data_IF_865428464052
#
_entry.id   IF_865428464052
#
_cell.length_a   1.000
_cell.length_b   1.000
_cell.length_c   1.000
_cell.angle_alpha   90.00
_cell.angle_beta   90.00
_cell.angle_gamma   90.00
#
_symmetry.space_group_name_H-M   'P 1'
#
loop_
_entity.id
_entity.type
_entity.pdbx_description
1 polymer ?
#
# COMPACT_ATOMS: atom_id res chain seq x y z
N UNK A 1 33.47 6.32 -13.19
CA UNK A 1 31.94 6.11 -13.32
C UNK A 1 31.63 6.48 -14.34
N UNK A 2 31.21 6.28 -15.79
CA UNK A 2 30.66 6.94 -16.86
C UNK A 2 28.93 7.55 -16.23
N UNK A 3 28.99 8.59 -16.23
CA UNK A 3 27.78 9.22 -16.03
C UNK A 3 27.08 8.39 -16.56
N UNK A 4 25.47 8.14 -16.57
CA UNK A 4 24.25 7.23 -17.65
C UNK A 4 23.68 8.67 -18.59
N UNK A 5 23.78 8.70 -19.62
CA UNK A 5 23.44 9.25 -20.66
C UNK A 5 22.33 9.60 -20.48
N UNK A 6 21.73 10.48 -19.61
CA UNK A 6 20.65 11.12 -19.17
C UNK A 6 20.22 12.02 -20.24
N UNK A 7 19.17 12.01 -21.18
CA UNK A 7 18.41 12.80 -22.00
C UNK A 7 17.94 13.97 -21.38
N UNK A 8 18.52 14.80 -21.21
CA UNK A 8 18.05 15.90 -20.99
C UNK A 8 17.50 17.23 -21.98
N UNK A 9 16.57 16.69 -22.75
CA UNK A 9 15.57 17.58 -24.30
C UNK A 9 14.51 17.25 -23.82
N UNK A 10 13.62 17.95 -24.39
CA UNK A 10 12.09 17.84 -24.77
C UNK A 10 11.49 16.68 -25.65
N UNK A 11 10.81 16.36 -26.04
CA UNK A 11 10.12 15.42 -27.15
C UNK A 11 10.15 14.00 -26.29
N UNK A 12 9.67 13.16 -27.77
CA UNK A 12 9.44 11.97 -27.95
C UNK A 12 10.49 11.16 -27.64
N UNK A 13 10.96 10.28 -26.48
CA UNK A 13 11.92 9.44 -26.22
C UNK A 13 11.39 7.78 -26.25
N UNK A 14 12.45 6.80 -25.95
CA UNK A 14 11.98 5.31 -25.73
C UNK A 14 12.09 5.31 -24.22
N UNK A 15 11.23 4.50 -23.37
CA UNK A 15 11.22 4.11 -22.17
C UNK A 15 12.31 3.08 -21.90
N UNK A 16 13.03 3.41 -20.82
CA UNK A 16 14.25 2.47 -20.46
C UNK A 16 14.29 1.39 -20.21
N UNK A 17 12.70 0.90 -19.99
CA UNK A 17 12.42 -0.70 -19.37
C UNK A 17 11.08 -1.37 -20.34
N UNK A 18 10.62 -0.65 -21.12
CA UNK A 18 9.35 -0.91 -22.16
C UNK A 18 9.51 -1.07 -23.60
N UNK A 19 10.94 -0.49 -23.85
CA UNK A 19 11.00 0.94 -24.98
C UNK A 19 9.83 1.41 -25.53
N UNK A 20 8.50 1.55 -25.19
CA UNK A 20 7.42 2.15 -25.66
C UNK A 20 7.88 3.91 -25.28
N UNK A 21 7.45 4.18 -26.34
CA UNK A 21 7.68 5.60 -26.73
C UNK A 21 6.64 6.57 -25.67
N UNK A 22 7.06 7.93 -25.17
CA UNK A 22 6.61 8.71 -24.17
C UNK A 22 7.66 9.89 -24.21
N UNK A 23 7.06 11.01 -24.12
CA UNK A 23 7.10 12.38 -24.18
C UNK A 23 7.63 13.30 -22.76
N UNK A 24 8.33 13.93 -22.79
CA UNK A 24 8.76 15.20 -21.77
C UNK A 24 8.36 16.69 -22.60
N UNK A 25 7.54 17.37 -21.88
CA UNK A 25 7.20 18.62 -22.68
C UNK A 25 8.35 19.47 -21.91
N UNK A 26 8.05 21.23 -22.81
CA UNK A 26 9.42 21.74 -22.05
C UNK A 26 8.96 22.56 -20.32
N UNK A 27 7.24 22.11 -20.27
CA UNK A 27 6.49 22.21 -18.87
C UNK A 27 7.30 21.19 -18.09
N UNK A 28 7.55 20.42 -18.62
CA UNK A 28 8.00 19.19 -17.55
C UNK A 28 9.36 19.45 -16.62
N UNK A 29 10.09 19.95 -17.98
CA UNK A 29 11.39 20.41 -17.87
C UNK A 29 11.50 21.65 -17.07
N UNK A 30 10.78 22.77 -17.42
CA UNK A 30 10.68 23.53 -16.39
C UNK A 30 9.92 23.02 -14.90
N UNK A 31 9.25 22.50 -14.33
CA UNK A 31 8.66 21.85 -13.12
C UNK A 31 9.91 21.41 -12.87
N UNK A 32 10.60 20.65 -13.47
CA UNK A 32 11.42 19.62 -12.76
C UNK A 32 13.03 20.57 -12.01
N UNK A 33 13.43 21.75 -13.10
CA UNK A 33 13.87 22.59 -12.58
C UNK A 33 13.54 23.65 -11.36
N UNK A 34 12.43 24.16 -11.45
CA UNK A 34 11.95 24.92 -10.14
C UNK A 34 11.90 23.64 -8.76
N UNK A 35 11.32 22.66 -9.12
CA UNK A 35 11.63 21.50 -7.71
C UNK A 35 12.73 20.72 -7.68
N UNK A 36 13.87 21.48 -8.24
CA UNK A 36 15.18 20.84 -8.23
C UNK A 36 16.17 21.26 -6.62
N UNK A 37 16.32 20.76 -5.88
CA UNK A 37 17.03 21.31 -4.80
C UNK A 37 17.94 22.07 -4.62
N UNK A 38 18.09 23.02 -3.91
CA UNK A 38 18.99 24.31 -3.37
C UNK A 38 19.82 23.71 -1.98
N UNK A 39 21.13 23.18 -2.32
CA UNK A 39 21.57 23.13 -0.81
C UNK A 39 22.84 23.21 -0.92
N UNK A 40 22.88 24.01 0.30
CA UNK A 40 24.78 25.31 0.68
C UNK A 40 24.52 25.82 -1.10
N UNK A 41 23.47 26.56 -1.04
CA UNK A 41 23.65 27.76 -2.32
C UNK A 41 23.82 26.70 -3.79
N UNK A 42 24.33 25.61 -3.87
CA UNK A 42 24.32 24.42 -5.01
C UNK A 42 22.58 24.17 -5.61
N UNK A 43 22.08 24.44 -6.88
CA UNK A 43 21.08 23.81 -6.95
C UNK A 43 21.68 22.13 -7.41
N UNK A 44 20.61 21.70 -7.34
CA UNK A 44 21.05 19.84 -7.98
C UNK A 44 19.74 19.72 -8.52
N UNK A 45 19.96 19.69 -9.85
CA UNK A 45 19.20 19.39 -11.07
C UNK A 45 18.57 17.95 -11.05
N UNK A 46 17.24 18.25 -10.91
CA UNK A 46 16.32 16.44 -10.96
C UNK A 46 16.59 16.44 -12.57
N UNK A 47 16.85 15.32 -12.76
CA UNK A 47 16.64 15.00 -13.85
C UNK A 47 15.29 14.29 -15.02
N UNK A 48 15.16 14.62 -16.34
CA UNK A 48 13.80 14.09 -16.95
C UNK A 48 13.96 12.48 -17.03
N UNK A 49 12.35 12.21 -16.55
CA UNK A 49 12.17 10.44 -16.56
C UNK A 49 13.14 9.96 -17.68
N UNK A 50 13.78 8.81 -17.57
CA UNK A 50 14.04 7.77 -18.27
C UNK A 50 12.91 6.67 -18.67
N UNK A 51 11.48 6.85 -18.04
CA UNK A 51 10.62 5.68 -18.20
C UNK A 51 9.00 6.39 -18.75
N UNK A 52 8.48 5.80 -19.27
CA UNK A 52 7.24 5.79 -19.35
C UNK A 52 6.40 6.06 -18.18
N UNK A 53 5.65 6.81 -17.95
CA UNK A 53 4.63 6.71 -16.95
C UNK A 53 4.05 5.80 -16.15
N UNK A 54 4.03 4.45 -17.09
CA UNK A 54 3.22 3.12 -16.59
C UNK A 54 3.93 2.46 -16.04
N UNK A 55 5.55 2.51 -16.25
CA UNK A 55 6.70 2.19 -15.69
C UNK A 55 7.29 2.65 -14.22
N UNK A 56 6.92 4.09 -14.78
CA UNK A 56 7.10 4.87 -13.63
C UNK A 56 6.30 4.48 -12.16
N UNK A 57 4.68 4.02 -12.93
CA UNK A 57 3.69 3.85 -11.78
C UNK A 57 3.69 2.30 -11.17
N UNK A 58 4.82 1.31 -12.11
CA UNK A 58 4.66 0.13 -11.38
C UNK A 58 6.20 -0.04 -10.84
N UNK A 59 6.84 1.18 -10.75
CA UNK A 59 7.81 1.35 -10.02
C UNK A 59 7.98 1.97 -8.22
N UNK A 60 6.79 2.46 -8.32
CA UNK A 60 5.90 3.02 -7.27
C UNK A 60 5.33 1.91 -6.59
N UNK A 61 4.33 1.46 -7.20
CA UNK A 61 3.87 -0.30 -6.86
C UNK A 61 4.27 -1.52 -6.07
N UNK A 62 5.68 -1.53 -7.02
CA UNK A 62 6.88 -2.49 -6.00
C UNK A 62 7.01 -2.65 -5.32
N UNK A 63 6.95 -1.22 -4.59
CA UNK A 63 7.14 -1.63 -2.82
C UNK A 63 6.11 -1.72 -1.56
N UNK A 64 4.95 -2.06 -1.96
CA UNK A 64 3.82 -2.33 -1.14
C UNK A 64 3.09 -3.66 -1.88
N UNK A 65 2.77 -4.76 -1.00
CA UNK A 65 1.76 -6.00 -1.49
C UNK A 65 1.10 -5.82 -0.64
N UNK A 66 -0.42 -4.89 -1.24
CA UNK A 66 -1.52 -5.41 -0.67
C UNK A 66 -2.25 -6.12 0.12
N UNK A 67 -2.30 -7.42 -1.00
CA UNK A 67 -3.05 -8.18 -0.52
C UNK A 67 -2.72 -10.16 -1.24
N UNK A 68 -1.03 -9.80 -1.58
CA UNK A 68 -0.38 -11.16 -1.66
C UNK A 68 0.24 -11.78 -0.26
N UNK A 69 -0.39 -12.47 0.66
CA UNK A 69 -0.47 -13.12 1.52
C UNK A 69 0.61 -14.61 1.25
N UNK A 70 2.09 -14.68 1.81
CA UNK A 70 2.54 -16.22 1.77
C UNK A 70 2.76 -16.98 3.35
N UNK A 71 2.80 -18.03 3.31
CA UNK A 71 3.36 -18.66 3.84
C UNK A 71 4.65 -18.97 4.36
N UNK A 72 4.83 -18.43 5.71
CA UNK A 72 6.45 -18.06 5.90
C UNK A 72 6.62 -18.52 7.64
N UNK A 73 7.57 -17.83 7.71
CA UNK A 73 8.61 -18.43 8.95
C UNK A 73 9.05 -16.94 9.73
N UNK A 74 8.42 -16.72 10.94
CA UNK A 74 9.49 -15.29 11.75
C UNK A 74 10.74 -15.66 11.70
N UNK A 75 11.63 -15.14 11.38
CA UNK A 75 13.03 -15.02 11.41
C UNK A 75 14.12 -14.76 13.04
N UNK A 76 12.84 -14.23 14.02
CA UNK A 76 13.52 -14.43 15.35
C UNK A 76 13.03 -16.05 16.02
N UNK A 77 11.53 -15.97 15.95
CA UNK A 77 11.15 -17.06 17.42
C UNK A 77 10.75 -18.47 16.47
N UNK A 78 11.16 -18.69 15.24
CA UNK A 78 10.86 -19.68 14.12
C UNK A 78 9.65 -20.13 14.33
N UNK A 79 8.27 -19.83 14.76
CA UNK A 79 7.11 -20.07 14.64
C UNK A 79 7.04 -19.63 12.78
N UNK A 80 5.62 -20.84 12.40
CA UNK A 80 4.77 -20.36 11.21
C UNK A 80 4.30 -18.78 11.51
N UNK A 81 4.06 -17.85 10.17
CA UNK A 81 3.62 -16.53 10.43
C UNK A 81 2.88 -16.96 8.88
N UNK A 82 1.76 -15.75 8.52
CA UNK A 82 1.60 -15.65 7.04
C UNK A 82 2.99 -14.11 7.04
N UNK A 83 3.15 -13.78 5.73
CA UNK A 83 3.63 -12.76 5.23
C UNK A 83 3.60 -11.90 4.30
N UNK A 84 3.98 -10.87 3.95
CA UNK A 84 3.46 -9.60 2.73
C UNK A 84 4.99 -9.74 1.69
N UNK A 85 6.07 -11.04 2.04
CA UNK A 85 7.19 -11.55 1.19
C UNK A 85 6.85 -12.68 0.65
N UNK A 86 6.98 -13.42 -1.11
CA UNK A 86 7.12 -14.64 -1.20
C UNK A 86 8.65 -15.10 -0.89
N UNK A 87 8.04 -16.20 -0.76
CA UNK A 87 9.54 -17.53 -0.55
C UNK A 87 10.77 -17.17 -1.14
N UNK A 88 10.50 -16.47 -2.21
CA UNK A 88 12.05 -16.06 -3.02
C UNK A 88 12.30 -14.78 -2.42
N UNK A 89 11.67 -13.76 -1.93
CA UNK A 89 12.21 -13.11 -1.13
C UNK A 89 13.84 -13.40 -0.09
N UNK A 90 14.60 -12.88 0.06
CA UNK A 90 16.20 -12.76 1.12
C UNK A 90 15.69 -11.45 1.79
N UNK A 91 15.00 -11.41 2.09
CA UNK A 91 14.72 -9.91 3.04
C UNK A 91 13.58 -10.88 4.98
N UNK A 92 14.45 -10.66 5.51
CA UNK A 92 14.22 -11.33 6.54
C UNK A 92 12.99 -10.18 7.28
N UNK A 93 12.28 -11.06 7.81
CA UNK A 93 10.94 -10.51 8.32
C UNK A 93 10.77 -11.57 10.08
N UNK A 94 9.79 -10.30 10.66
CA UNK A 94 9.49 -10.81 12.26
C UNK A 94 8.23 -10.79 11.96
N UNK A 95 7.20 -11.64 12.47
CA UNK A 95 5.72 -11.68 12.99
C UNK A 95 5.44 -10.51 14.07
N UNK A 96 4.27 -10.52 14.40
CA UNK A 96 3.63 -8.70 14.92
C UNK A 96 4.27 -8.79 16.51
N UNK A 97 4.44 -10.14 17.04
CA UNK A 97 4.99 -10.36 18.50
C UNK A 97 5.99 -9.74 18.57
N UNK A 98 7.28 -10.03 17.37
CA UNK A 98 8.46 -10.52 17.40
C UNK A 98 8.85 -8.52 17.04
N UNK A 99 7.95 -8.47 16.26
CA UNK A 99 8.45 -6.75 15.96
C UNK A 99 8.10 -6.24 16.51
N UNK A 100 7.21 -6.06 17.99
CA UNK A 100 7.01 -5.15 18.59
C UNK A 100 7.28 -5.73 19.93
N UNK A 101 8.44 -6.71 19.60
CA UNK A 101 8.91 -7.12 21.38
C UNK A 101 10.90 -6.22 21.37
N UNK A 102 10.96 -6.33 22.99
CA UNK A 102 12.00 -6.14 22.87
C UNK A 102 13.24 -7.21 22.50
N UNK A 103 12.83 -7.99 22.10
CA UNK A 103 13.81 -9.08 21.67
C UNK A 103 14.85 -8.90 20.41
N UNK A 104 14.62 -7.77 20.01
CA UNK A 104 16.11 -7.37 18.97
C UNK A 104 15.53 -5.93 18.89
N UNK A 105 16.07 -5.19 18.18
CA UNK A 105 16.65 -3.65 18.15
C UNK A 105 17.47 -3.47 17.04
N UNK A 106 16.59 -2.46 16.05
CA UNK A 106 16.74 -1.81 14.75
C UNK A 106 18.09 -1.43 14.40
N UNK A 107 18.71 -0.46 15.89
CA UNK A 107 19.88 -0.08 15.86
C UNK A 107 21.40 -0.55 15.59
N UNK A 108 21.08 -2.00 16.11
CA UNK A 108 21.88 -3.26 15.92
C UNK A 108 22.43 -3.86 14.45
N UNK A 109 21.73 -3.08 13.55
CA UNK A 109 22.11 -3.13 12.23
C UNK A 109 22.91 -2.14 11.60
N UNK A 110 22.99 -1.10 12.85
CA UNK A 110 23.96 0.20 12.25
C UNK A 110 25.46 -0.05 11.59
N UNK A 111 25.98 0.59 10.70
CA UNK A 111 26.85 0.48 9.66
C UNK A 111 27.18 1.90 9.39
N UNK A 112 28.92 2.31 9.53
CA UNK A 112 29.52 2.96 9.23
C UNK A 112 28.99 3.16 7.38
N UNK A 113 29.38 4.58 6.99
CA UNK A 113 29.26 5.07 5.70
C UNK A 113 30.10 4.90 5.18
N UNK A 114 30.77 3.97 3.97
CA UNK A 114 31.96 3.62 2.98
C UNK A 114 31.72 4.48 1.75
N UNK A 115 32.32 5.81 2.07
CA UNK A 115 32.63 7.03 0.79
C UNK A 115 33.18 6.79 -0.52
N UNK A 116 33.91 5.65 -0.17
CA UNK A 116 34.59 4.52 -1.05
C UNK A 116 33.71 4.06 -2.18
N UNK A 117 32.86 4.04 -2.00
CA UNK A 117 31.30 2.92 -2.52
C UNK A 117 30.60 3.35 -2.49
N UNK A 118 29.79 2.97 -3.97
CA UNK A 118 28.05 3.88 -4.07
C UNK A 118 27.15 3.44 -2.81
N UNK A 119 26.70 5.03 -2.48
CA UNK A 119 25.76 4.43 -1.62
C UNK A 119 24.77 3.78 -1.74
N UNK A 120 23.93 3.74 -3.18
CA UNK A 120 23.00 3.19 -2.88
C UNK A 120 22.68 1.68 -2.59
N UNK A 121 24.35 0.71 -3.16
CA UNK A 121 24.84 -0.32 -2.68
C UNK A 121 24.48 -0.80 -1.42
N UNK A 122 24.89 -0.08 -0.27
CA UNK A 122 25.43 0.04 1.07
C UNK A 122 24.11 -0.04 1.19
N UNK A 123 23.14 1.36 0.89
CA UNK A 123 21.63 1.28 1.39
C UNK A 123 21.04 -0.22 1.24
N UNK A 124 21.19 -0.58 -0.09
CA UNK A 124 20.60 -1.68 -0.57
C UNK A 124 21.26 -2.63 0.57
N UNK A 125 22.51 -3.14 0.46
CA UNK A 125 22.72 -3.87 1.39
C UNK A 125 22.21 -4.01 2.97
N UNK A 126 22.21 -2.63 3.54
CA UNK A 126 21.70 -2.38 4.66
C UNK A 126 20.14 -3.06 5.10
N UNK A 127 18.86 -2.39 4.22
CA UNK A 127 17.70 -2.98 3.64
C UNK A 127 17.62 -3.84 3.49
N UNK A 128 17.99 -5.07 3.18
CA UNK A 128 18.20 -6.25 2.68
C UNK A 128 18.90 -7.22 4.47
N UNK A 129 19.52 -6.57 5.10
CA UNK A 129 19.84 -6.93 6.17
C UNK A 129 19.22 -7.27 7.45
N UNK A 130 18.21 -5.81 7.04
CA UNK A 130 17.25 -5.04 8.40
C UNK A 130 16.03 -6.20 8.09
N UNK A 131 15.21 -6.60 9.10
CA UNK A 131 14.04 -7.44 9.21
C UNK A 131 13.23 -6.65 9.01
N UNK A 132 12.32 -7.07 8.05
CA UNK A 132 10.89 -6.10 7.84
C UNK A 132 9.43 -6.97 9.14
N UNK A 133 8.34 -6.08 9.19
CA UNK A 133 7.64 -6.35 10.01
C UNK A 133 6.83 -7.53 8.48
N UNK A 134 6.27 -8.89 9.42
CA UNK A 134 5.91 -9.37 8.06
C UNK A 134 3.98 -9.25 7.26
N UNK A 135 3.89 -8.89 8.52
CA UNK A 135 2.26 -8.12 8.04
C UNK A 135 2.39 -6.96 8.51
N UNK A 136 1.88 -5.58 8.10
CA UNK A 136 1.29 -4.31 8.84
C UNK A 136 -0.30 -4.82 9.44
N UNK A 137 -0.01 -4.73 11.12
CA UNK A 137 -1.20 -4.59 11.70
C UNK A 137 -0.84 -3.75 13.09
N UNK A 138 -1.52 -2.95 13.55
CA UNK A 138 -1.18 -2.03 14.65
C UNK A 138 -2.42 -2.23 15.42
N UNK A 139 -2.01 -2.26 16.72
CA UNK A 139 -2.88 -2.22 17.96
C UNK A 139 -3.55 -3.61 18.44
N UNK A 140 -4.77 -3.96 18.53
CA UNK A 140 -5.31 -5.15 19.16
C UNK A 140 -6.21 -6.22 18.04
N UNK A 141 -5.70 -7.16 17.54
CA UNK A 141 -6.62 -8.56 17.03
C UNK A 141 -6.85 -9.56 18.04
N UNK A 142 -8.40 -9.90 17.89
CA UNK A 142 -9.17 -10.63 18.77
C UNK A 142 -9.44 -11.61 17.52
N UNK A 143 -9.25 -12.62 17.19
CA UNK A 143 -9.70 -13.61 16.87
C UNK A 143 -10.17 -13.24 14.55
N UNK A 144 -8.53 -12.84 14.34
CA UNK A 144 -8.49 -12.39 13.42
C UNK A 144 -7.38 -13.08 12.74
N UNK A 145 -7.53 -13.67 11.53
CA UNK A 145 -6.61 -14.10 10.54
C UNK A 145 -6.39 -13.73 9.09
N UNK A 146 -5.60 -13.85 8.44
CA UNK A 146 -5.72 -13.18 6.82
C UNK A 146 -5.41 -11.81 7.16
N UNK A 147 -4.82 -10.85 7.75
CA UNK A 147 -4.91 -9.46 8.01
C UNK A 147 -3.85 -8.70 7.42
N UNK A 148 -3.92 -7.70 6.88
CA UNK A 148 -2.74 -7.29 6.39
C UNK A 148 -3.22 -5.72 6.28
N UNK A 149 -2.16 -4.46 6.68
CA UNK A 149 -1.95 -2.93 6.32
C UNK A 149 -3.81 -2.25 7.58
N UNK A 150 -4.01 -3.40 8.55
CA UNK A 150 -5.07 -2.96 9.78
C UNK A 150 -4.84 -2.38 10.83
N UNK A 151 -5.06 -2.22 11.24
CA UNK A 151 -5.75 -1.60 13.11
C UNK A 151 -6.67 -2.68 13.63
N UNK A 152 -6.87 -2.03 14.87
CA UNK A 152 -7.50 -2.70 15.98
C UNK A 152 -9.02 -3.57 15.40
N UNK A 153 -8.87 -4.89 15.52
CA UNK A 153 -10.32 -5.76 15.02
C UNK A 153 -10.64 -7.10 15.93
N UNK A 154 -11.36 -7.75 15.48
CA UNK A 154 -12.11 -8.69 16.33
C UNK A 154 -13.03 -9.22 15.23
N UNK A 155 -12.94 -11.17 15.37
CA UNK A 155 -13.46 -11.40 14.78
C UNK A 155 -14.06 -11.64 13.40
N UNK A 156 -12.54 -11.23 12.75
CA UNK A 156 -12.65 -10.67 11.12
C UNK A 156 -11.41 -10.97 10.03
N UNK A 157 -11.57 -11.52 9.49
CA UNK A 157 -11.14 -12.58 8.19
C UNK A 157 -10.97 -12.50 6.65
N UNK A 158 -9.73 -12.57 6.48
CA UNK A 158 -8.83 -11.91 5.05
C UNK A 158 -10.07 -10.64 4.33
N UNK A 159 -9.43 -9.26 5.56
CA UNK A 159 -9.40 -7.97 5.63
C UNK A 159 -8.25 -7.76 5.49
N UNK A 160 -8.30 -6.57 4.10
CA UNK A 160 -7.47 -5.41 4.03
C UNK A 160 -7.01 -4.03 4.13
N UNK A 161 -6.14 -3.42 4.84
CA UNK A 161 -6.50 -1.88 4.88
C UNK A 161 -7.64 -1.45 5.87
N UNK A 162 -7.64 -2.43 6.64
CA UNK A 162 -8.84 -2.39 7.49
C UNK A 162 -8.68 -1.27 8.70
N UNK A 163 -9.69 -1.02 9.16
CA UNK A 163 -9.84 -1.04 10.76
C UNK A 163 -10.73 -0.97 11.52
N UNK A 164 -10.28 -0.84 13.13
CA UNK A 164 -12.07 -1.31 13.85
C UNK A 164 -12.96 -1.79 13.29
N UNK A 165 -12.62 -2.94 12.97
CA UNK A 165 -13.47 -3.95 12.55
C UNK A 165 -13.80 -5.09 13.59
N UNK A 166 -15.17 -5.47 13.20
CA UNK A 166 -15.92 -6.33 14.02
C UNK A 166 -16.86 -7.21 13.06
N UNK A 167 -16.58 -8.75 13.02
CA UNK A 167 -17.34 -9.85 12.63
C UNK A 167 -17.42 -9.46 10.91
N UNK A 168 -16.56 -9.01 10.29
CA UNK A 168 -16.26 -8.92 8.86
C UNK A 168 -15.65 -9.78 7.87
N UNK A 169 -15.45 -9.83 6.78
CA UNK A 169 -15.25 -10.97 6.18
C UNK A 169 -14.85 -10.73 4.62
N UNK A 170 -13.62 -10.57 4.08
CA UNK A 170 -13.48 -10.78 2.79
C UNK A 170 -13.52 -9.14 2.27
N UNK A 171 -12.68 -8.54 2.74
CA UNK A 171 -12.80 -6.77 3.00
C UNK A 171 -11.42 -5.92 2.61
N UNK A 172 -11.75 -5.03 1.67
CA UNK A 172 -10.21 -3.73 1.35
C UNK A 172 -10.78 -2.45 1.53
N UNK A 173 -10.05 -1.81 2.35
CA UNK A 173 -9.92 -1.08 2.73
C UNK A 173 -11.19 -0.29 3.44
N UNK A 174 -12.12 -1.19 4.41
CA UNK A 174 -12.79 -1.00 5.59
C UNK A 174 -12.29 -0.52 6.71
N UNK A 175 -13.24 0.64 7.41
CA UNK A 175 -12.76 1.47 8.77
C UNK A 175 -13.51 1.74 9.85
N UNK A 176 -14.84 0.99 10.05
CA UNK A 176 -15.55 0.87 11.32
C UNK A 176 -17.16 0.22 10.72
N UNK A 177 -16.57 -1.21 10.88
CA UNK A 177 -17.85 -2.18 10.42
C UNK A 177 -17.55 -3.35 11.22
N UNK A 178 -18.16 -4.16 12.02
CA UNK A 178 -20.20 -4.07 12.04
C UNK A 178 -20.59 -4.84 11.05
N UNK A 179 -20.48 -6.30 11.25
CA UNK A 179 -20.73 -7.18 10.29
C UNK A 179 -20.83 -7.07 8.58
N UNK A 180 -19.74 -7.10 8.09
CA UNK A 180 -19.89 -6.97 6.39
C UNK A 180 -19.29 -8.20 5.86
N UNK A 181 -19.70 -7.97 4.45
CA UNK A 181 -19.33 -9.16 3.73
C UNK A 181 -18.60 -8.70 2.39
N UNK A 182 -18.06 -9.41 1.67
CA UNK A 182 -17.39 -9.05 -0.05
C UNK A 182 -17.74 -7.56 -0.43
N UNK A 183 -16.77 -6.70 0.50
CA UNK A 183 -16.63 -5.40 0.06
C UNK A 183 -15.26 -4.47 -0.20
N UNK A 184 -15.75 -3.44 -0.89
CA UNK A 184 -14.30 -2.56 -1.11
C UNK A 184 -14.35 -1.03 -0.86
N UNK A 185 -13.66 -0.54 -0.25
CA UNK A 185 -13.18 1.15 -0.33
C UNK A 185 -14.98 1.99 0.56
N UNK A 186 -14.81 1.18 1.67
CA UNK A 186 -16.20 0.99 2.81
C UNK A 186 -16.15 1.76 4.00
N UNK A 187 -17.47 2.16 4.62
CA UNK A 187 -17.90 0.99 5.71
C UNK A 187 -17.33 1.72 6.84
N UNK A 188 -18.05 2.58 7.46
CA UNK A 188 -19.36 2.92 8.38
C UNK A 188 -20.18 3.00 7.93
N UNK A 189 -21.22 1.48 8.66
CA UNK A 189 -22.12 0.85 7.29
C UNK A 189 -22.63 -0.54 8.18
N UNK A 190 -23.61 -1.14 7.54
CA UNK A 190 -23.61 -2.64 7.70
C UNK A 190 -24.09 -3.12 8.91
N UNK A 191 -24.92 -4.35 8.73
CA UNK A 191 -26.36 -4.85 7.66
C UNK A 191 -25.93 -4.30 6.56
N UNK A 192 -25.16 -4.81 5.50
CA UNK A 192 -24.92 -4.69 4.36
C UNK A 192 -24.94 -5.88 3.43
N UNK A 193 -24.75 -6.10 2.55
CA UNK A 193 -23.66 -7.23 1.63
C UNK A 193 -24.20 -6.87 -0.16
N UNK A 194 -23.09 -7.17 -0.69
CA UNK A 194 -22.55 -6.99 -1.97
C UNK A 194 -22.91 -5.53 -2.36
N UNK A 195 -21.96 -4.62 -1.95
CA UNK A 195 -21.75 -3.26 -2.12
C UNK A 195 -20.18 -2.26 -1.88
N UNK A 196 -20.33 -2.08 -3.06
CA UNK A 196 -18.62 -1.24 -4.09
C UNK A 196 -17.61 -0.55 -3.40
N UNK A 197 -18.59 1.05 -2.77
CA UNK A 197 -18.37 1.93 -2.16
C UNK A 197 -19.48 2.60 -1.54
N UNK A 198 -19.51 2.89 -0.69
CA UNK A 198 -20.53 2.94 0.40
C UNK A 198 -20.10 3.89 1.81
N UNK A 199 -20.92 4.87 2.10
CA UNK A 199 -20.37 5.78 3.37
C UNK A 199 -21.56 5.95 4.08
N UNK A 200 -21.90 6.02 5.82
CA UNK A 200 -23.08 6.27 6.12
C UNK A 200 -24.34 5.72 6.05
N UNK A 201 -24.06 4.33 5.66
CA UNK A 201 -25.50 3.42 5.18
C UNK A 201 -26.01 2.57 6.16
N UNK A 202 -27.01 2.05 6.20
CA UNK A 202 -27.62 1.27 7.08
C UNK A 202 -28.75 0.46 5.97
N UNK A 203 -28.37 -1.13 6.13
CA UNK A 203 -29.64 -1.72 6.37
C UNK A 203 -29.81 -1.87 4.41
N UNK A 204 -28.97 -2.11 3.67
CA UNK A 204 -29.05 -2.18 2.05
C UNK A 204 -28.65 -3.44 1.99
N UNK A 205 -29.05 -4.17 0.83
CA UNK A 205 -28.67 -4.67 -0.35
C UNK A 205 -28.21 -4.85 -1.62
N UNK A 206 -26.92 -5.30 -2.19
CA UNK A 206 -27.05 -5.04 -3.71
C UNK A 206 -26.93 -3.71 -3.98
N UNK A 207 -25.99 -2.62 -3.74
CA UNK A 207 -26.54 -1.04 -3.98
C UNK A 207 -24.57 -0.85 -4.03
N UNK A 208 -24.77 0.47 -5.06
CA UNK A 208 -23.60 0.77 -5.43
C UNK A 208 -23.28 2.34 -5.29
N UNK A 209 -22.31 2.59 -4.92
CA UNK A 209 -22.15 4.37 -5.04
C UNK A 209 -23.35 5.05 -4.12
N UNK A 210 -23.49 4.58 -2.86
CA UNK A 210 -24.55 5.12 -2.28
C UNK A 210 -24.35 5.81 -1.00
N UNK A 211 -24.76 6.84 -0.16
CA UNK A 211 -24.52 7.91 0.66
C UNK A 211 -25.60 8.41 1.49
N UNK A 212 -25.32 7.79 2.80
CA UNK A 212 -26.61 8.51 3.90
C UNK A 212 -27.79 7.57 3.41
N UNK A 213 -28.00 5.99 3.00
CA UNK A 213 -28.93 5.35 3.01
C UNK A 213 -29.25 4.74 3.45
N UNK A 214 -30.63 4.14 3.76
CA UNK A 214 -31.39 3.64 5.03
C UNK A 214 -32.36 2.47 3.96
N UNK A 215 -32.26 1.14 4.59
CA UNK A 215 -33.36 -0.11 4.51
C UNK A 215 -33.78 0.31 2.79
N UNK A 216 -33.06 -0.36 2.23
CA UNK A 216 -33.27 -0.52 0.68
C UNK A 216 -32.41 -1.69 -0.08
N UNK A 217 -33.26 -1.69 -1.45
CA UNK A 217 -31.94 -2.66 -2.28
C UNK A 217 -32.15 -1.94 -3.78
N UNK A 218 -30.94 -2.37 -4.31
CA UNK A 218 -30.86 -2.21 -5.20
C UNK A 218 -31.23 -0.30 -6.31
N UNK A 219 -30.37 0.12 -4.96
CA UNK A 219 -29.79 1.24 -5.10
C UNK A 219 -28.48 1.88 -6.05
N UNK A 220 -28.39 2.91 -6.75
CA UNK A 220 -27.20 3.18 -7.59
C UNK A 220 -27.15 4.57 -7.53
N UNK A 221 -26.22 5.48 -7.46
CA UNK A 221 -25.91 6.78 -7.06
C UNK A 221 -26.53 7.60 -6.26
N UNK A 222 -27.70 7.10 -5.14
CA UNK A 222 -28.33 7.71 -4.04
C UNK A 222 -27.88 8.19 -3.19
N UNK A 223 -28.30 9.41 -2.63
CA UNK A 223 -27.86 10.31 -1.71
C UNK A 223 -28.99 10.46 -0.54
N UNK A 224 -29.02 9.99 0.54
CA UNK A 224 -29.93 10.20 1.57
C UNK A 224 -31.38 9.31 1.10
N UNK A 225 -31.12 8.70 0.77
CA UNK A 225 -32.87 7.73 0.36
C UNK A 225 -32.91 6.72 1.62
N UNK A 226 -34.47 6.39 2.04
CA UNK A 226 -34.69 5.89 2.81
C UNK A 226 -36.10 5.02 2.30
N UNK A 227 -35.76 4.04 2.63
CA UNK A 227 -37.02 2.70 2.36
C UNK A 227 -37.51 2.64 1.06
N UNK A 228 -36.17 2.49 -0.06
CA UNK A 228 -35.97 2.26 -1.30
C UNK A 228 -36.10 0.96 -1.69
N UNK A 229 -36.24 0.98 -3.57
CA UNK A 229 -35.86 -0.01 -4.14
C UNK A 229 -36.26 0.28 -5.44
N UNK A 230 -34.87 -0.02 -6.26
CA UNK A 230 -34.21 0.21 -7.85
C UNK A 230 -34.78 1.84 -8.08
N UNK A 231 -33.59 2.19 -7.03
CA UNK A 231 -33.72 3.56 -7.39
C UNK A 231 -32.38 4.16 -8.16
N UNK A 232 -32.49 4.61 -8.82
CA UNK A 232 -30.75 5.91 -9.81
C UNK A 232 -30.96 6.90 -9.92
#
# INVERSE_FOLDING_TARGET
MQKPNLRQGSGRQACAHCSAPFEVTPEDLAFYDQVSPVIRGTKYAIPAPSLCPDCRQQRRLAFCNEFNLYPGTCGLCRKRTLSQFPQSSSVPYYCHECWHSDKWNALSYGREIDFTRPFFEQLTALKRSVPSLALDVQGELQNCDYIHYAGSSKNSYLIMHADFCEDCMYGYGFKHNRSCVDGFYNLQCELLYDCVDCHGSYGLTHCQDCINCHSGAFLRDCIGCKSCFLCT
#
